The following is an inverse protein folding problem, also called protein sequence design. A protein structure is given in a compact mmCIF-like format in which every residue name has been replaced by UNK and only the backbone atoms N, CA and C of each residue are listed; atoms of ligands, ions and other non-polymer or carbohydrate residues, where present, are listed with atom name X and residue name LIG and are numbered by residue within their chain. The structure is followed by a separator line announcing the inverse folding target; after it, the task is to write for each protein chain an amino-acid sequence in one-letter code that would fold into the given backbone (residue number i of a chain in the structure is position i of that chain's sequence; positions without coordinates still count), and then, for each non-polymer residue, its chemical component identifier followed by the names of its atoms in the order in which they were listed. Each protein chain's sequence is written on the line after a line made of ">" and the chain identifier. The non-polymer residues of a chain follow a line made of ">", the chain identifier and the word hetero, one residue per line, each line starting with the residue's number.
data_IF_914660553110
#
_entry.id   IF_914660553110
#
_cell.length_a   1.000
_cell.length_b   1.000
_cell.length_c   1.000
_cell.angle_alpha   90.00
_cell.angle_beta   90.00
_cell.angle_gamma   90.00
#
_symmetry.space_group_name_H-M   'P 1'
#
loop_
_entity.id
_entity.type
_entity.pdbx_description
1 polymer ?
#
# COMPACT_ATOMS: atom_id res chain seq x y z
N UNK A 1 -34.76 -14.74 -5.79
CA UNK A 1 -33.92 -13.49 -6.42
C UNK A 1 -32.58 -13.69 -5.77
N UNK A 2 -31.75 -14.40 -6.11
CA UNK A 2 -30.61 -14.21 -5.90
C UNK A 2 -29.89 -12.86 -5.37
N UNK A 3 -29.26 -12.97 -4.54
CA UNK A 3 -28.52 -11.78 -3.48
C UNK A 3 -27.17 -11.63 -4.31
N UNK A 4 -27.31 -10.00 -4.81
CA UNK A 4 -26.21 -9.52 -5.49
C UNK A 4 -25.08 -9.69 -4.79
N UNK A 5 -24.45 -10.92 -6.17
CA UNK A 5 -22.78 -10.93 -5.85
C UNK A 5 -21.79 -10.00 -5.68
N UNK A 6 -21.44 -9.96 -4.44
CA UNK A 6 -20.42 -8.47 -4.23
C UNK A 6 -19.19 -8.59 -4.97
N UNK A 7 -18.67 -7.60 -5.68
CA UNK A 7 -18.09 -7.60 -6.47
C UNK A 7 -16.55 -8.37 -5.87
N UNK A 8 -15.48 -9.22 -6.50
CA UNK A 8 -14.62 -9.93 -5.98
C UNK A 8 -14.13 -8.67 -5.62
N UNK A 9 -13.28 -7.90 -4.95
CA UNK A 9 -12.43 -7.00 -4.88
C UNK A 9 -10.52 -7.56 -5.16
N UNK A 10 -10.34 -7.30 -5.80
CA UNK A 10 -9.00 -7.15 -6.28
C UNK A 10 -7.98 -6.62 -5.10
N UNK A 11 -6.89 -7.48 -4.59
CA UNK A 11 -5.97 -7.40 -3.83
C UNK A 11 -5.51 -5.87 -3.95
N UNK A 12 -5.05 -5.39 -4.91
CA UNK A 12 -5.31 -3.52 -5.04
C UNK A 12 -6.05 -2.47 -4.74
N UNK A 13 -7.03 -3.16 -4.98
CA UNK A 13 -8.36 -2.42 -4.51
C UNK A 13 -8.40 -2.40 -2.62
N UNK A 14 -8.01 -3.82 -2.26
CA UNK A 14 -8.29 -3.77 -0.38
C UNK A 14 -6.70 -3.05 -0.23
N UNK A 15 -5.79 -2.93 -0.87
CA UNK A 15 -4.35 -2.25 -0.54
C UNK A 15 -5.04 -0.25 -0.39
N UNK A 16 -5.86 -0.07 -1.37
CA UNK A 16 -5.86 1.02 -1.47
C UNK A 16 -7.37 1.81 -0.29
N UNK A 17 -7.80 0.50 -0.27
CA UNK A 17 -8.82 1.09 0.84
C UNK A 17 -8.12 1.10 2.29
N UNK A 18 -6.97 0.13 2.57
CA UNK A 18 -5.98 0.37 3.82
C UNK A 18 -5.57 1.76 3.82
N UNK A 19 -5.23 2.05 2.47
CA UNK A 19 -4.09 2.90 2.61
C UNK A 19 -4.85 4.52 2.55
N UNK A 20 -6.20 4.13 2.22
CA UNK A 20 -7.37 5.36 3.15
C UNK A 20 -7.38 5.60 4.87
N UNK A 21 -8.11 4.07 4.80
CA UNK A 21 -8.13 3.98 6.63
C UNK A 21 -6.96 4.03 7.45
N UNK A 22 -6.36 3.15 7.12
CA UNK A 22 -4.67 3.44 8.23
C UNK A 22 -4.02 4.83 8.35
N UNK A 23 -3.92 5.51 6.41
CA UNK A 23 -2.78 6.59 6.34
C UNK A 23 -3.37 7.71 6.09
N UNK A 24 -4.80 7.69 6.07
CA UNK A 24 -5.49 9.11 5.40
C UNK A 24 -5.35 9.42 3.09
N UNK A 25 -4.99 8.25 3.23
CA UNK A 25 -4.16 8.83 1.53
C UNK A 25 -6.05 8.94 0.81
N UNK A 26 -5.73 10.08 -0.13
CA UNK A 26 -6.79 10.51 -0.63
C UNK A 26 -6.89 10.54 -2.03
N UNK A 27 -8.13 10.34 -2.78
CA UNK A 27 -8.29 10.48 -4.64
C UNK A 27 -6.59 11.19 -4.96
N UNK A 28 -6.73 12.58 -4.24
CA UNK A 28 -5.69 13.68 -4.86
C UNK A 28 -3.97 12.89 -4.78
N UNK A 29 -3.51 12.16 -3.49
CA UNK A 29 -2.54 11.67 -3.56
C UNK A 29 -2.55 10.15 -4.43
N UNK A 30 -3.32 9.59 -4.45
CA UNK A 30 -2.99 8.08 -5.62
C UNK A 30 -2.78 8.86 -6.61
N UNK A 31 -3.47 9.83 -6.95
CA UNK A 31 -3.25 10.90 -8.76
C UNK A 31 -2.18 11.53 -8.92
N UNK A 32 -1.18 12.18 -8.12
CA UNK A 32 -0.46 12.69 -6.89
C UNK A 32 0.84 12.04 -7.48
N UNK A 33 0.95 10.76 -7.27
CA UNK A 33 2.10 9.91 -6.29
C UNK A 33 2.21 9.50 -8.13
N UNK A 34 4.00 9.59 -8.13
CA UNK A 34 4.95 9.07 -8.29
C UNK A 34 5.12 7.83 -8.55
N UNK A 35 4.08 7.21 -9.25
CA UNK A 35 4.00 5.60 -9.61
C UNK A 35 5.05 4.43 -9.46
N UNK A 36 5.89 4.98 -10.68
CA UNK A 36 6.95 4.25 -11.31
C UNK A 36 8.29 4.08 -9.93
N UNK A 37 8.33 5.17 -9.47
CA UNK A 37 9.21 5.84 -8.18
C UNK A 37 8.93 5.01 -6.84
N UNK A 38 7.40 5.22 -6.71
CA UNK A 38 7.02 4.88 -5.13
C UNK A 38 6.82 3.32 -5.37
N UNK A 39 6.72 2.24 -6.59
CA UNK A 39 6.90 1.02 -6.88
C UNK A 39 8.46 0.82 -6.36
N UNK A 40 9.65 1.64 -6.89
CA UNK A 40 10.40 1.21 -6.38
C UNK A 40 11.18 1.17 -5.10
N UNK A 41 10.72 2.17 -4.57
CA UNK A 41 10.51 2.43 -2.91
C UNK A 41 9.90 1.04 -2.29
N UNK A 42 8.89 0.93 -2.68
CA UNK A 42 8.04 0.06 -2.08
C UNK A 42 8.46 -1.51 -1.92
N UNK A 43 9.32 -1.74 -2.79
CA UNK A 43 9.88 -3.43 -2.70
C UNK A 43 11.04 -3.35 -2.22
N UNK A 44 11.78 -1.90 -1.69
CA UNK A 44 12.61 -1.73 -1.41
C UNK A 44 12.37 -1.96 0.25
N UNK A 45 10.95 -1.57 0.93
CA UNK A 45 10.46 -1.57 2.25
C UNK A 45 10.32 -2.53 2.31
N UNK A 46 9.38 -3.27 1.40
CA UNK A 46 8.77 -4.67 1.68
C UNK A 46 9.72 -5.52 1.72
N UNK A 47 10.48 -5.44 1.24
CA UNK A 47 11.54 -6.86 1.08
C UNK A 47 12.27 -6.62 2.12
N UNK A 48 13.07 -5.31 2.84
CA UNK A 48 13.53 -5.00 4.05
C UNK A 48 12.78 -5.63 5.60
N UNK A 49 11.51 -5.19 5.34
CA UNK A 49 10.22 -5.84 6.31
C UNK A 49 9.92 -7.28 6.22
N UNK A 50 10.07 -7.85 5.17
CA UNK A 50 9.60 -9.24 5.03
C UNK A 50 10.75 -10.49 4.88
N UNK A 51 12.19 -9.57 5.02
CA UNK A 51 13.54 -10.96 5.12
C UNK A 51 13.56 -12.09 6.08
N UNK A 52 12.81 -12.06 7.03
CA UNK A 52 12.77 -13.20 7.85
C UNK A 52 11.48 -13.26 8.76
N UNK A 53 10.25 -12.68 8.27
CA UNK A 53 9.34 -13.02 9.21
C UNK A 53 8.01 -13.64 8.27
N UNK A 54 7.32 -14.99 8.44
CA UNK A 54 6.42 -15.44 8.80
C UNK A 54 5.16 -14.60 7.49
N UNK A 55 5.37 -15.13 5.83
CA UNK A 55 4.29 -14.47 4.72
C UNK A 55 3.74 -12.97 5.01
N UNK A 56 4.44 -12.10 5.55
CA UNK A 56 3.93 -11.01 5.99
C UNK A 56 3.56 -10.06 5.10
N UNK A 57 4.36 -10.63 4.00
CA UNK A 57 4.17 -10.02 2.75
C UNK A 57 2.60 -10.14 1.92
N UNK A 58 2.08 -10.83 2.37
CA UNK A 58 1.04 -11.29 1.46
C UNK A 58 0.02 -10.97 2.29
N UNK A 59 0.18 -10.02 3.41
CA UNK A 59 -1.34 -9.35 3.72
C UNK A 59 -1.30 -7.98 3.08
N UNK A 60 -2.57 -7.64 3.22
CA UNK A 60 -3.09 -6.42 2.38
C UNK A 60 -2.50 -4.91 3.42
N UNK A 61 -2.42 -5.23 5.16
CA UNK A 61 -1.91 -4.32 5.97
C UNK A 61 -0.63 -4.27 6.05
N UNK A 62 0.45 -4.64 5.09
CA UNK A 62 1.73 -4.69 4.89
C UNK A 62 2.20 -3.91 4.06
N UNK A 63 1.91 -4.50 2.93
CA UNK A 63 1.29 -3.52 1.35
C UNK A 63 1.25 -2.51 1.41
N UNK A 64 -0.43 -2.23 2.19
CA UNK A 64 -0.71 -0.35 2.51
C UNK A 64 0.69 0.39 3.48
N UNK A 65 0.99 -0.60 4.32
CA UNK A 65 2.21 0.15 5.00
C UNK A 65 3.28 0.54 4.27
N UNK A 66 3.93 -0.32 3.60
CA UNK A 66 5.09 -0.48 2.91
C UNK A 66 4.55 0.91 1.57
N UNK A 67 3.74 0.81 1.04
CA UNK A 67 3.14 1.79 0.00
C UNK A 67 3.09 3.40 0.72
N UNK A 68 2.57 3.57 2.18
CA UNK A 68 3.02 4.74 2.94
C UNK A 68 4.47 5.27 3.23
N UNK A 69 4.96 3.99 3.69
CA UNK A 69 6.41 4.19 3.76
C UNK A 69 7.40 4.77 2.38
N UNK A 70 7.05 3.92 1.72
CA UNK A 70 7.73 4.98 0.16
C UNK A 70 7.12 6.22 -0.19
N UNK A 71 6.26 6.17 0.01
CA UNK A 71 5.70 7.30 -0.35
C UNK A 71 6.30 8.71 0.66
N UNK A 72 6.43 8.41 1.98
CA UNK A 72 7.03 9.21 2.92
C UNK A 72 8.83 9.54 2.59
N UNK A 73 8.85 8.35 1.98
CA UNK A 73 10.34 8.58 1.42
C UNK A 73 10.63 9.24 0.53
N UNK A 74 10.12 8.83 -0.46
CA UNK A 74 10.01 9.42 -1.84
C UNK A 74 9.57 11.41 -2.24
N UNK A 75 9.00 11.69 -1.04
CA UNK A 75 8.66 13.02 -0.65
C UNK A 75 9.78 13.43 0.07
N UNK A 76 10.30 13.15 0.64
CA UNK A 76 11.55 13.44 1.56
C UNK A 76 11.16 13.81 3.39
N UNK A 77 9.66 13.56 3.29
CA UNK A 77 8.91 13.13 4.89
C UNK A 77 9.40 12.13 5.41
N UNK A 78 11.23 11.68 5.84
CA UNK A 78 11.41 10.91 6.79
C UNK A 78 11.15 11.21 8.24
N UNK A 79 10.48 10.13 9.05
CA UNK A 79 10.93 10.11 10.39
C UNK A 79 12.09 9.62 10.18
N UNK A 80 12.72 10.32 11.32
CA UNK A 80 14.37 10.68 11.89
C UNK A 80 14.25 8.83 12.45
#
# INVERSE_FOLDING_TARGET
>A
MGRPARPVRTFFAEVKDELRRLYGWSDEDFARADWPRLMEEFHVVLDAATGRHFSVDKKVSTHAWAYDIARKRSTGTAPD
#
